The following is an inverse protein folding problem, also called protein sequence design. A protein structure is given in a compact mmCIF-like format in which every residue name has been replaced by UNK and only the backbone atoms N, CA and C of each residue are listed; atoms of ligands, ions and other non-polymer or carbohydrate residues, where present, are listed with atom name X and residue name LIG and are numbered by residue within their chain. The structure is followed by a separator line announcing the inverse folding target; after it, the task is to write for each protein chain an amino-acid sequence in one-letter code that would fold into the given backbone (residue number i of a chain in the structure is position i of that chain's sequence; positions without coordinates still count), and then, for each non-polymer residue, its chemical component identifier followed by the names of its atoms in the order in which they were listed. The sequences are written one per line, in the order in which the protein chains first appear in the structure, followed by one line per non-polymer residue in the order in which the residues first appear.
data_IF_574498594276
#
_entry.id   IF_574498594276
#
_cell.length_a   1.000
_cell.length_b   1.000
_cell.length_c   1.000
_cell.angle_alpha   90.00
_cell.angle_beta   90.00
_cell.angle_gamma   90.00
#
_symmetry.space_group_name_H-M   'P 1'
#
loop_
_entity.id
_entity.type
_entity.pdbx_description
1 polymer ?
#
# COMPACT_ATOMS: atom_id res chain seq x y z
N UNK A 1 -17.83 -24.57 -1.83
CA UNK A 1 -16.77 -23.25 -1.49
C UNK A 1 -17.70 -21.75 -1.64
N UNK A 2 -18.53 -21.57 -0.91
CA UNK A 2 -19.69 -20.92 -0.82
C UNK A 2 -19.70 -20.30 0.68
N UNK A 3 -18.55 -20.32 1.74
CA UNK A 3 -18.33 -19.97 2.60
C UNK A 3 -18.18 -18.82 3.60
N UNK A 4 -17.35 -18.45 2.11
CA UNK A 4 -15.72 -17.63 2.27
C UNK A 4 -15.99 -16.00 2.04
N UNK A 5 -17.56 -15.54 1.11
CA UNK A 5 -17.76 -14.92 0.15
C UNK A 5 -18.65 -14.26 1.39
N UNK A 6 -20.00 -14.75 1.91
CA UNK A 6 -19.96 -14.34 3.10
C UNK A 6 -19.30 -13.83 4.12
N UNK A 7 -18.59 -14.67 5.03
CA UNK A 7 -17.44 -14.20 6.10
C UNK A 7 -16.84 -13.04 5.73
N UNK A 8 -16.39 -12.75 4.41
CA UNK A 8 -15.60 -11.17 4.24
C UNK A 8 -16.81 -10.19 4.39
N UNK A 9 -17.68 -10.33 3.83
CA UNK A 9 -18.96 -9.26 3.34
C UNK A 9 -19.57 -8.84 5.30
N UNK A 10 -19.16 -9.65 5.83
CA UNK A 10 -19.72 -9.70 7.25
C UNK A 10 -18.77 -9.01 7.77
N UNK A 11 -17.82 -9.75 7.75
CA UNK A 11 -15.98 -8.59 8.33
C UNK A 11 -16.11 -7.08 8.21
N UNK A 12 -16.32 -6.76 6.92
CA UNK A 12 -16.58 -5.27 6.19
C UNK A 12 -17.99 -4.90 6.88
N UNK A 13 -19.07 -5.25 7.41
CA UNK A 13 -20.14 -4.95 8.32
C UNK A 13 -20.12 -4.85 9.75
N UNK A 14 -19.33 -5.68 10.35
CA UNK A 14 -19.32 -6.03 11.52
C UNK A 14 -17.96 -5.42 12.23
N UNK A 15 -16.96 -5.09 11.40
CA UNK A 15 -15.47 -5.06 11.97
C UNK A 15 -14.69 -6.16 11.85
N UNK A 16 -13.37 -6.32 12.45
CA UNK A 16 -12.51 -7.43 12.06
C UNK A 16 -12.42 -7.93 13.88
N UNK A 17 -13.09 -7.46 15.13
CA UNK A 17 -13.08 -8.07 15.87
C UNK A 17 -14.22 -8.61 16.35
N UNK A 18 -15.09 -9.61 15.30
CA UNK A 18 -16.16 -10.15 15.70
C UNK A 18 -16.25 -11.11 16.33
N UNK A 19 -15.24 -11.80 16.46
CA UNK A 19 -14.59 -13.01 16.85
C UNK A 19 -13.74 -12.79 18.19
N UNK A 20 -13.68 -12.05 18.89
CA UNK A 20 -12.82 -11.77 19.94
C UNK A 20 -13.79 -12.01 21.13
N UNK A 21 -13.47 -13.17 21.92
CA UNK A 21 -14.52 -13.42 22.95
C UNK A 21 -14.45 -12.18 24.18
N UNK A 22 -15.20 -11.91 24.85
CA UNK A 22 -15.47 -10.64 25.82
C UNK A 22 -13.68 -10.26 26.18
N UNK A 23 -13.48 -11.32 27.03
CA UNK A 23 -11.76 -11.31 27.59
C UNK A 23 -10.59 -10.76 26.99
N UNK A 24 -11.02 -11.15 25.73
CA UNK A 24 -9.62 -11.19 24.73
C UNK A 24 -9.40 -9.64 24.42
N UNK A 25 -8.60 -8.77 25.02
CA UNK A 25 -8.01 -7.64 25.09
C UNK A 25 -7.41 -7.34 23.65
N UNK A 26 -8.19 -6.26 23.27
CA UNK A 26 -7.71 -6.41 21.35
C UNK A 26 -6.20 -5.59 21.64
N UNK A 27 -5.36 -6.40 21.07
CA UNK A 27 -4.16 -5.72 20.75
C UNK A 27 -4.17 -4.77 20.50
N UNK A 28 -3.50 -3.67 20.87
CA UNK A 28 -3.60 -2.39 20.49
C UNK A 28 -2.46 -2.30 19.40
N UNK A 29 -3.01 -1.96 18.19
CA UNK A 29 -2.24 -2.22 16.82
C UNK A 29 -1.10 -1.34 17.05
N UNK A 30 0.10 -1.35 16.38
CA UNK A 30 1.32 -1.17 16.84
C UNK A 30 1.47 -0.85 14.89
N UNK A 31 2.04 0.76 14.71
CA UNK A 31 1.66 0.33 12.97
C UNK A 31 3.45 0.57 12.80
N UNK A 32 3.94 0.34 13.95
CA UNK A 32 5.50 0.16 13.65
C UNK A 32 5.89 -1.17 13.00
N UNK A 33 4.81 -2.23 13.46
CA UNK A 33 4.98 -3.89 12.92
C UNK A 33 5.42 -4.46 11.56
N UNK A 34 6.24 -4.92 11.60
CA UNK A 34 7.19 -5.29 10.02
C UNK A 34 5.83 -5.70 9.32
N UNK A 35 4.67 -6.33 9.89
CA UNK A 35 3.93 -6.57 9.03
C UNK A 35 2.93 -6.19 8.31
N UNK A 36 2.71 -4.41 8.82
CA UNK A 36 1.94 -3.72 7.75
C UNK A 36 2.95 -3.54 7.07
N UNK A 37 2.14 -2.85 5.62
CA UNK A 37 2.65 -2.34 4.76
C UNK A 37 3.07 -0.47 4.78
N UNK A 38 4.39 -0.17 4.82
CA UNK A 38 4.73 0.30 4.94
C UNK A 38 4.17 1.64 3.98
N UNK A 39 4.41 1.12 2.36
CA UNK A 39 4.08 2.39 1.26
C UNK A 39 2.57 2.41 1.57
N UNK A 40 1.41 1.59 1.81
CA UNK A 40 0.10 1.01 2.35
C UNK A 40 -0.25 2.29 3.54
N UNK A 41 0.87 2.43 4.39
CA UNK A 41 0.62 3.68 5.51
C UNK A 41 1.10 4.65 4.85
N UNK A 42 2.24 5.08 4.50
CA UNK A 42 2.36 6.51 3.62
C UNK A 42 1.40 7.14 3.03
N UNK A 43 0.79 6.21 1.58
CA UNK A 43 -0.11 6.65 0.92
C UNK A 43 -0.81 5.60 0.31
N UNK A 44 -0.42 5.01 -0.42
CA UNK A 44 -0.94 3.65 -1.52
C UNK A 44 0.24 2.73 -1.89
N UNK A 45 -0.59 1.16 -1.18
CA UNK A 45 0.53 0.24 -1.95
C UNK A 45 0.65 -0.44 -3.31
N UNK A 46 1.56 -0.19 -4.27
CA UNK A 46 1.56 0.03 -5.67
C UNK A 46 1.34 -1.53 -6.19
N UNK A 47 1.62 -2.26 -5.04
CA UNK A 47 0.41 -4.03 -5.32
C UNK A 47 -0.82 -3.49 -5.28
N UNK A 48 -1.49 -2.66 -4.65
CA UNK A 48 -3.05 -2.92 -5.30
C UNK A 48 -3.15 -1.68 -6.30
N UNK A 49 -2.41 -0.81 -6.68
CA UNK A 49 -2.70 -0.02 -7.47
C UNK A 49 -2.45 -0.67 -9.19
N UNK A 50 -1.32 -1.31 -9.01
CA UNK A 50 -1.36 -2.02 -10.17
C UNK A 50 -1.74 -3.01 -10.62
N UNK A 51 -3.02 -3.62 -10.16
CA UNK A 51 -3.35 -5.21 -10.49
C UNK A 51 -4.05 -4.95 -11.47
N UNK A 52 -3.89 -6.20 -12.39
CA UNK A 52 -4.48 -6.66 -13.84
C UNK A 52 -3.60 -5.45 -14.41
N UNK A 53 -2.85 -4.80 -14.37
CA UNK A 53 -1.78 -4.08 -15.52
C UNK A 53 -0.77 -5.08 -15.76
N UNK A 54 -0.34 -4.29 -17.02
CA UNK A 54 0.96 -4.84 -17.27
C UNK A 54 1.89 -4.86 -16.75
N UNK A 55 2.22 -3.77 -15.37
CA UNK A 55 3.03 -3.80 -14.75
C UNK A 55 2.66 -4.48 -13.48
N UNK A 56 1.65 -5.13 -13.26
CA UNK A 56 1.09 -6.27 -12.19
C UNK A 56 2.30 -6.74 -11.54
N UNK A 57 2.34 -6.41 -9.51
CA UNK A 57 3.28 -6.90 -8.99
C UNK A 57 3.29 -7.90 -8.19
N UNK A 58 2.00 -8.29 -8.35
CA UNK A 58 1.36 -9.72 -7.85
C UNK A 58 0.68 -8.86 -6.69
N UNK A 59 0.06 -10.44 -5.24
CA UNK A 59 -0.49 -9.48 -4.45
C UNK A 59 0.71 -8.89 -3.32
N UNK A 60 -0.16 -7.80 -2.37
CA UNK A 60 1.21 -7.36 -1.76
C UNK A 60 1.08 -8.55 -0.45
N UNK A 61 2.50 -8.81 0.18
CA UNK A 61 3.08 -9.38 1.10
C UNK A 61 2.72 -9.09 2.25
N UNK A 62 2.42 -8.05 2.56
CA UNK A 62 2.13 -6.96 3.78
C UNK A 62 0.54 -6.81 4.36
N UNK A 63 0.41 -6.35 5.31
CA UNK A 63 -0.97 -6.42 6.05
C UNK A 63 -1.43 -4.64 5.66
N UNK A 64 -2.74 -4.93 5.15
CA UNK A 64 -3.33 -3.31 4.67
C UNK A 64 -4.37 -3.17 5.68
N UNK A 65 -3.72 -2.12 6.91
CA UNK A 65 -4.83 -1.83 7.99
C UNK A 65 -4.89 -0.54 7.97
N UNK A 66 -6.35 -0.15 8.10
CA UNK A 66 -6.65 1.41 8.34
C UNK A 66 -6.26 1.44 9.60
N UNK A 67 -6.53 1.29 10.58
CA UNK A 67 -6.58 1.35 12.11
C UNK A 67 -4.83 1.93 12.44
N UNK A 68 -3.89 0.94 11.50
CA UNK A 68 -2.49 0.99 11.42
C UNK A 68 -2.16 2.28 11.17
N UNK A 69 -3.01 2.88 9.81
CA UNK A 69 -2.80 3.67 8.71
C UNK A 69 -3.40 4.83 9.94
N UNK A 70 -4.51 5.32 10.34
CA UNK A 70 -4.37 6.13 10.96
C UNK A 70 -3.99 6.52 12.02
N UNK A 71 -3.37 5.47 13.14
CA UNK A 71 -2.25 5.86 14.16
C UNK A 71 -1.09 6.78 13.46
N UNK A 72 -0.41 5.65 12.12
CA UNK A 72 0.57 6.44 10.97
C UNK A 72 0.52 8.03 11.26
N UNK A 73 -1.06 8.18 10.71
CA UNK A 73 -1.26 9.44 10.23
C UNK A 73 -1.13 10.43 11.28
N UNK A 74 -1.51 10.09 12.84
CA UNK A 74 -1.89 10.92 13.89
C UNK A 74 -0.01 11.06 14.75
N UNK A 75 0.40 10.07 14.25
CA UNK A 75 1.83 9.90 14.85
C UNK A 75 3.45 11.09 14.17
N UNK A 76 4.03 11.64 14.59
CA UNK A 76 4.96 12.89 14.67
C UNK A 76 5.73 11.76 14.89
N UNK A 77 6.46 10.77 14.35
CA UNK A 77 8.19 10.08 14.66
C UNK A 77 8.93 10.08 13.61
N UNK A 78 10.05 10.28 13.48
CA UNK A 78 11.38 10.21 12.66
C UNK A 78 11.21 9.12 11.79
N UNK A 79 10.98 7.73 12.09
CA UNK A 79 10.81 6.45 11.31
C UNK A 79 9.43 7.18 10.59
N UNK A 80 7.93 8.01 10.83
CA UNK A 80 7.70 8.41 9.55
C UNK A 80 8.17 8.46 8.22
N UNK A 81 9.15 9.47 8.66
CA UNK A 81 9.86 10.37 7.65
C UNK A 81 10.58 9.18 7.17
N UNK A 82 11.58 8.53 7.48
CA UNK A 82 12.29 7.17 6.90
C UNK A 82 11.33 6.71 5.97
N UNK A 83 9.97 6.36 6.52
CA UNK A 83 8.91 5.55 5.26
C UNK A 83 8.22 6.24 4.56
N UNK A 84 8.64 7.48 4.62
CA UNK A 84 8.28 8.44 3.45
C UNK A 84 9.41 8.72 2.34
N UNK A 85 10.84 8.81 3.23
CA UNK A 85 11.32 8.79 1.98
C UNK A 85 12.05 7.41 1.25
N UNK A 86 11.90 6.49 1.74
CA UNK A 86 11.77 5.35 1.39
C UNK A 86 10.52 5.27 0.01
N UNK A 87 9.47 5.42 0.45
CA UNK A 87 8.34 5.52 -0.42
C UNK A 87 8.75 6.59 -1.62
N UNK A 88 9.15 7.72 -1.57
CA UNK A 88 9.47 8.45 -2.67
C UNK A 88 10.66 8.14 -3.39
N UNK A 89 12.14 7.57 -2.92
CA UNK A 89 13.03 6.62 -3.52
C UNK A 89 11.97 5.52 -4.67
N UNK A 90 11.07 4.87 -4.07
CA UNK A 90 10.41 3.74 -4.98
C UNK A 90 9.30 4.23 -6.42
N UNK A 91 8.85 5.30 -5.88
CA UNK A 91 8.47 6.07 -6.51
C UNK A 91 9.15 6.79 -7.86
N UNK A 92 10.07 7.36 -7.67
CA UNK A 92 11.23 7.59 -8.51
C UNK A 92 11.74 6.58 -9.44
N UNK A 93 11.90 5.43 -9.08
CA UNK A 93 12.41 4.13 -9.17
C UNK A 93 11.50 3.70 -10.74
N UNK A 94 10.32 3.63 -9.99
CA UNK A 94 8.61 3.57 -11.07
C UNK A 94 8.98 4.44 -12.15
N UNK A 95 9.18 5.38 -11.89
CA UNK A 95 9.06 6.72 -13.00
C UNK A 95 10.39 6.64 -13.98
N UNK A 96 11.39 6.38 -13.24
CA UNK A 96 12.56 6.18 -13.99
C UNK A 96 12.52 4.88 -15.00
N UNK A 97 11.72 3.54 -14.30
CA UNK A 97 11.52 2.47 -15.25
C UNK A 97 10.41 3.11 -16.38
N UNK A 98 9.65 3.41 -16.16
CA UNK A 98 8.30 3.92 -16.98
C UNK A 98 9.47 4.66 -18.53
N UNK A 99 9.76 5.89 -17.72
CA UNK A 99 10.45 6.92 -18.37
C UNK A 99 11.45 5.73 -20.12
N UNK A 100 12.77 4.78 -19.02
CA UNK A 100 13.46 3.83 -20.41
C UNK A 100 12.50 3.26 -20.59
N UNK A 101 11.52 2.93 -20.60
CA UNK A 101 10.25 2.11 -21.91
C UNK A 101 10.17 3.33 -22.54
N UNK A 102 9.67 4.61 -22.47
CA UNK A 102 9.07 5.43 -22.84
C UNK A 102 10.08 6.05 -24.17
N UNK A 103 11.58 6.01 -23.53
CA UNK A 103 12.57 6.31 -24.69
C UNK A 103 12.44 5.20 -25.73
N UNK A 104 12.71 3.65 -25.41
CA UNK A 104 12.80 2.50 -26.37
C UNK A 104 11.31 2.71 -27.54
N UNK A 105 10.22 2.94 -26.52
CA UNK A 105 9.14 2.97 -27.40
C UNK A 105 8.91 4.01 -28.61
N UNK A 106 9.18 5.13 -27.85
CA UNK A 106 9.27 6.76 -28.81
C UNK A 106 10.35 7.00 -29.61
N UNK A 107 10.39 7.33 -30.76
CA UNK A 107 11.43 7.49 -31.13
C UNK A 107 11.44 8.63 -31.37
N UNK A 108 13.09 9.48 -31.56
CA UNK A 108 13.43 10.88 -30.82
C UNK A 108 12.41 11.56 -31.21
N UNK A 109 12.00 12.13 -32.76
CA UNK A 109 10.78 13.06 -33.14
C UNK A 109 9.07 13.20 -32.00
N UNK A 110 9.03 12.52 -31.50
CA UNK A 110 7.66 12.42 -30.57
C UNK A 110 8.02 12.84 -29.10
N UNK A 111 9.18 12.82 -28.36
CA UNK A 111 9.11 12.87 -27.29
C UNK A 111 8.68 13.89 -26.58
N UNK A 112 7.68 13.37 -25.22
CA UNK A 112 7.03 15.06 -25.36
C UNK A 112 8.13 15.58 -24.09
N UNK A 113 8.56 17.39 -24.25
CA UNK A 113 9.27 17.79 -23.45
C UNK A 113 8.76 18.15 -22.03
N UNK A 114 8.86 17.54 -21.29
CA UNK A 114 8.50 17.57 -19.30
C UNK A 114 8.90 18.62 -19.02
N UNK A 115 8.03 19.99 -19.24
CA UNK A 115 8.63 21.11 -18.27
C UNK A 115 8.40 21.44 -17.06
N UNK A 116 9.46 21.26 -16.16
CA UNK A 116 9.52 21.72 -15.08
C UNK A 116 8.31 22.54 -14.69
#
# INVERSE_FOLDING_TARGET
MAKNAASALLDELMGRHRNAAPHEQKKDVEWEDPEFCKFFLVKFCPHDLFVNTRADLGPCPKVHDDEAKVQFDKSRSYVKSQYTDEFIKFCNNLIHDVERKIVKAVPPINRPTVQE
#
